data_IF_254073622684
#
_entry.id   IF_254073622684
#
_cell.length_a   1.000
_cell.length_b   1.000
_cell.length_c   1.000
_cell.angle_alpha   90.00
_cell.angle_beta   90.00
_cell.angle_gamma   90.00
#
_symmetry.space_group_name_H-M   'P 1'
#
loop_
_entity.id
_entity.type
_entity.pdbx_description
1 polymer ?
#
# COMPACT_ATOMS: atom_id res chain seq x y z
N UNK A 1 36.99 -8.52 2.66
CA UNK A 1 37.16 -8.07 1.20
C UNK A 1 35.60 -7.74 0.10
N UNK A 2 35.25 -9.39 0.20
CA UNK A 2 33.82 -9.55 -0.92
C UNK A 2 32.68 -9.11 0.32
N UNK A 3 32.53 -9.79 1.61
CA UNK A 3 31.78 -9.67 2.50
C UNK A 3 31.00 -7.86 2.86
N UNK A 4 32.22 -7.39 2.95
CA UNK A 4 32.41 -5.83 3.54
C UNK A 4 32.06 -4.90 2.19
N UNK A 5 31.87 -5.61 1.16
CA UNK A 5 31.62 -4.48 -0.45
C UNK A 5 30.30 -4.87 -0.09
N UNK A 6 29.63 -6.12 -0.19
CA UNK A 6 28.19 -6.53 -0.27
C UNK A 6 27.07 -6.56 0.81
N UNK A 7 28.05 -6.26 2.08
CA UNK A 7 27.40 -5.41 3.09
C UNK A 7 26.93 -4.11 3.38
N UNK A 8 27.61 -3.19 2.37
CA UNK A 8 27.40 -2.31 1.75
C UNK A 8 27.10 -1.65 0.96
N UNK A 9 26.89 -2.24 -0.58
CA UNK A 9 26.32 -2.59 -1.47
C UNK A 9 24.60 -2.68 -0.84
N UNK A 10 24.19 -3.49 -0.35
CA UNK A 10 22.90 -4.22 0.04
C UNK A 10 22.37 -3.46 1.88
N UNK A 11 23.69 -2.62 2.12
CA UNK A 11 22.70 -1.91 3.27
C UNK A 11 21.54 -0.63 3.07
N UNK A 12 20.38 -0.35 3.53
CA UNK A 12 20.02 0.83 2.88
C UNK A 12 20.62 2.18 3.56
N UNK A 13 20.58 3.08 2.19
CA UNK A 13 21.39 4.08 2.50
C UNK A 13 20.57 4.82 3.03
N UNK A 14 20.20 5.92 4.39
CA UNK A 14 19.56 6.67 5.28
C UNK A 14 18.62 7.38 4.00
N UNK A 15 17.76 7.49 4.34
CA UNK A 15 16.46 7.78 3.58
C UNK A 15 17.09 9.69 4.00
N UNK A 16 17.19 10.53 3.38
CA UNK A 16 17.65 12.12 3.52
C UNK A 16 16.17 12.94 3.50
N UNK A 17 15.73 13.32 4.80
CA UNK A 17 14.71 13.60 4.91
C UNK A 17 14.45 15.46 4.11
N UNK A 18 15.67 15.69 3.88
CA UNK A 18 15.46 17.08 2.90
C UNK A 18 15.00 16.74 1.77
N UNK A 19 15.48 15.90 0.84
CA UNK A 19 15.56 15.29 -0.26
C UNK A 19 13.68 15.15 -0.78
N UNK A 20 12.91 13.97 0.48
CA UNK A 20 11.59 13.53 1.00
C UNK A 20 11.06 14.98 0.34
N UNK A 21 11.12 16.11 1.79
CA UNK A 21 10.46 17.39 1.17
C UNK A 21 10.48 18.51 0.03
N UNK A 22 11.92 17.98 -0.46
CA UNK A 22 11.53 19.18 -2.04
C UNK A 22 10.87 18.10 -2.68
N UNK A 23 10.57 16.43 -2.60
CA UNK A 23 10.03 16.03 -3.74
C UNK A 23 8.66 16.06 -3.75
N UNK A 24 8.30 15.88 -2.23
CA UNK A 24 6.93 15.83 -1.90
C UNK A 24 6.12 17.55 -2.21
N UNK A 25 7.46 18.63 -2.03
CA UNK A 25 7.01 19.99 -2.45
C UNK A 25 6.80 20.69 -3.80
N UNK A 26 7.60 19.77 -4.73
CA UNK A 26 7.49 19.82 -6.10
C UNK A 26 5.96 19.38 -6.63
N UNK A 27 5.22 18.34 -6.18
CA UNK A 27 3.88 18.15 -6.37
C UNK A 27 2.91 19.39 -5.87
N UNK A 28 2.27 19.69 -7.37
CA UNK A 28 1.15 20.61 -7.31
C UNK A 28 -0.17 20.45 -6.37
N UNK A 29 -0.17 21.24 -6.31
CA UNK A 29 -1.48 21.61 -4.86
C UNK A 29 -2.69 20.63 -5.94
N UNK A 30 -2.60 20.92 -7.31
CA UNK A 30 -4.21 20.55 -8.22
C UNK A 30 -3.86 18.97 -8.37
N UNK A 31 -2.24 18.61 -7.94
CA UNK A 31 -2.91 16.80 -7.95
C UNK A 31 -2.42 16.19 -6.13
N UNK A 32 -2.57 17.08 -5.67
CA UNK A 32 -2.53 16.40 -3.81
C UNK A 32 -4.01 15.98 -4.02
N UNK A 33 -4.20 14.90 -3.02
CA UNK A 33 -5.81 14.43 -2.28
C UNK A 33 -5.98 15.39 -1.49
N UNK A 34 -7.36 15.74 -1.59
CA UNK A 34 -7.70 16.79 -0.50
C UNK A 34 -7.74 16.24 1.22
N UNK A 35 -7.86 16.93 1.64
CA UNK A 35 -7.31 16.36 3.47
C UNK A 35 -8.32 15.83 3.71
N UNK A 36 -9.67 15.88 3.11
CA UNK A 36 -10.88 14.49 3.56
C UNK A 36 -10.20 13.23 2.68
N UNK A 37 -9.89 13.36 1.75
CA UNK A 37 -9.34 12.25 0.98
C UNK A 37 -7.94 11.21 1.93
N UNK A 38 -6.87 12.14 2.31
CA UNK A 38 -5.81 11.97 2.78
C UNK A 38 -6.36 11.31 4.02
N UNK A 39 -7.56 12.01 4.76
CA UNK A 39 -7.79 11.60 6.32
C UNK A 39 -8.50 9.73 5.93
N UNK A 40 -9.23 9.48 4.78
CA UNK A 40 -9.87 8.56 4.39
C UNK A 40 -8.58 7.28 4.11
N UNK A 41 -7.79 7.81 3.41
CA UNK A 41 -6.70 6.81 2.98
C UNK A 41 -5.92 5.96 4.03
N UNK A 42 -5.31 6.95 5.15
CA UNK A 42 -4.58 6.60 6.06
C UNK A 42 -5.73 6.16 7.31
N UNK A 43 -7.23 6.13 7.42
CA UNK A 43 -7.97 5.84 8.18
C UNK A 43 -7.49 4.38 8.78
N UNK A 44 -7.91 3.58 9.51
CA UNK A 44 -8.06 2.20 9.95
C UNK A 44 -8.82 1.51 9.37
N UNK A 45 -8.81 0.57 8.77
CA UNK A 45 -10.11 -0.50 8.04
C UNK A 45 -10.44 -0.85 8.85
N UNK A 46 -12.30 -0.73 8.70
CA UNK A 46 -13.19 -0.98 9.98
C UNK A 46 -13.88 -2.11 9.43
N UNK A 47 -14.60 -3.33 10.19
CA UNK A 47 -15.10 -4.29 9.67
C UNK A 47 -15.93 -4.29 8.20
N UNK A 48 -16.83 -3.17 8.51
CA UNK A 48 -17.93 -2.69 7.50
C UNK A 48 -16.95 -2.71 6.34
N UNK A 49 -15.90 -1.96 6.39
CA UNK A 49 -14.93 -1.74 4.94
C UNK A 49 -15.14 -3.19 4.30
N UNK A 50 -14.73 -3.80 5.26
CA UNK A 50 -14.15 -6.08 4.77
C UNK A 50 -15.14 -6.15 4.30
N UNK A 51 -16.73 -5.79 5.07
CA UNK A 51 -17.76 -7.15 4.83
C UNK A 51 -18.78 -6.07 3.04
N UNK A 52 -18.06 -4.63 3.20
CA UNK A 52 -18.53 -4.14 2.01
C UNK A 52 -17.62 -4.36 0.82
N UNK A 53 -16.21 -4.25 1.28
CA UNK A 53 -15.45 -5.08 0.02
C UNK A 53 -15.60 -6.97 -0.63
N UNK A 54 -15.48 -7.35 0.39
CA UNK A 54 -16.27 -9.15 0.10
C UNK A 54 -17.82 -9.03 -1.11
N UNK A 55 -17.82 -8.38 -1.13
CA UNK A 55 -19.65 -7.98 -1.61
C UNK A 55 -19.17 -7.78 -2.83
N UNK A 56 -17.59 -7.29 -3.44
CA UNK A 56 -17.21 -7.09 -4.61
C UNK A 56 -16.64 -8.59 -5.21
N UNK A 57 -16.56 -9.51 -4.67
CA UNK A 57 -15.86 -10.73 -4.71
C UNK A 57 -16.64 -11.26 -6.06
N UNK A 58 -16.51 -12.57 -6.94
CA UNK A 58 -16.94 -13.00 -7.85
C UNK A 58 -17.83 -14.00 -6.93
N UNK A 59 -19.16 -14.36 -7.24
CA UNK A 59 -19.64 -15.54 -7.10
C UNK A 59 -18.93 -16.63 -7.53
N UNK A 60 -19.18 -16.72 -8.42
CA UNK A 60 -18.20 -18.40 -8.88
C UNK A 60 -17.12 -17.77 -9.97
N UNK A 61 -16.00 -18.21 -9.54
CA UNK A 61 -14.34 -18.14 -10.32
C UNK A 61 -13.50 -19.24 -9.76
N UNK A 62 -12.84 -19.52 -10.50
CA UNK A 62 -11.82 -20.13 -10.11
C UNK A 62 -11.11 -19.81 -8.65
N UNK A 63 -10.43 -20.63 -7.51
CA UNK A 63 -9.89 -20.58 -6.79
C UNK A 63 -8.34 -19.42 -7.09
N UNK A 64 -7.93 -18.72 -5.99
CA UNK A 64 -6.50 -18.66 -6.14
C UNK A 64 -5.33 -19.25 -6.20
N UNK A 65 -4.15 -18.74 -5.64
CA UNK A 65 -2.69 -19.68 -5.15
C UNK A 65 -3.27 -20.60 -3.97
N UNK A 66 -3.76 -19.59 -3.18
CA UNK A 66 -4.59 -20.32 -1.99
C UNK A 66 -4.96 -21.29 -1.95
N UNK A 67 -5.83 -21.45 -2.72
CA UNK A 67 -6.98 -22.44 -3.09
C UNK A 67 -8.10 -22.34 -3.13
N UNK A 68 -8.67 -21.41 -1.84
CA UNK A 68 -9.87 -20.85 -1.31
C UNK A 68 -10.76 -20.39 -2.37
N UNK A 69 -11.71 -21.16 -2.09
CA UNK A 69 -13.20 -20.88 -2.76
C UNK A 69 -13.99 -19.36 -2.58
N UNK A 70 -14.01 -18.66 -3.17
CA UNK A 70 -14.77 -17.18 -3.11
C UNK A 70 -16.15 -17.46 -2.44
N UNK A 71 -17.24 -19.24 -2.39
CA UNK A 71 -17.83 -19.27 -1.76
C UNK A 71 -18.07 -19.55 -0.01
N UNK A 72 -17.00 -19.46 0.61
CA UNK A 72 -16.68 -19.25 2.09
C UNK A 72 -17.14 -17.38 2.52
N UNK A 73 -17.28 -16.72 1.54
CA UNK A 73 -17.92 -15.10 1.97
C UNK A 73 -19.71 -15.09 1.67
N UNK A 74 -20.02 -16.30 1.59
CA UNK A 74 -21.79 -16.30 1.34
C UNK A 74 -22.44 -17.23 2.73
#
# INVERSE_FOLDING_TARGET
MARTFYCSLYSQDHIDPNSVSLLLDAIPSSARASPRIQSAMTAPISFVDLLEASKRCPRRSSPGLDGLPYQILH
#
